data_IF_396262032406
#
_entry.id   IF_396262032406
#
_cell.length_a   1.000
_cell.length_b   1.000
_cell.length_c   1.000
_cell.angle_alpha   90.00
_cell.angle_beta   90.00
_cell.angle_gamma   90.00
#
_symmetry.space_group_name_H-M   'P 1'
#
loop_
_entity.id
_entity.type
_entity.pdbx_description
1 polymer ?
#
# COMPACT_ATOMS: atom_id res chain seq x y z
N UNK A 1 28.65 -14.49 -7.07
CA UNK A 1 27.75 -13.24 -7.01
C UNK A 1 27.91 -12.03 -8.21
N UNK A 2 29.23 -11.90 -9.12
CA UNK A 2 29.42 -11.05 -9.74
C UNK A 2 28.83 -12.03 -11.35
N UNK A 3 28.67 -12.97 -11.21
CA UNK A 3 28.62 -13.63 -12.30
C UNK A 3 27.01 -13.83 -12.54
N UNK A 4 26.36 -13.75 -11.48
CA UNK A 4 25.14 -13.19 -11.43
C UNK A 4 24.38 -11.68 -11.86
N UNK A 5 25.18 -10.83 -11.51
CA UNK A 5 24.94 -9.79 -11.88
C UNK A 5 25.45 -9.32 -12.87
N UNK A 6 26.26 -9.55 -13.87
CA UNK A 6 26.76 -9.46 -14.71
C UNK A 6 25.48 -10.01 -15.93
N UNK A 7 25.29 -11.31 -15.59
CA UNK A 7 23.95 -12.06 -16.68
C UNK A 7 22.59 -11.26 -16.57
N UNK A 8 22.27 -10.27 -15.50
CA UNK A 8 21.09 -9.46 -15.66
C UNK A 8 20.96 -8.03 -15.89
N UNK A 9 21.97 -7.71 -16.83
CA UNK A 9 22.45 -6.28 -17.35
C UNK A 9 21.83 -5.80 -18.62
N UNK A 10 21.59 -7.34 -19.45
CA UNK A 10 21.42 -7.30 -20.55
C UNK A 10 20.04 -7.52 -21.11
N UNK A 11 19.22 -6.55 -21.97
CA UNK A 11 18.25 -6.62 -22.69
C UNK A 11 17.05 -6.36 -21.79
N UNK A 12 16.30 -5.41 -22.58
CA UNK A 12 15.21 -5.27 -22.60
C UNK A 12 13.94 -4.60 -21.76
N UNK A 13 13.67 -3.51 -21.47
CA UNK A 13 12.20 -3.12 -21.30
C UNK A 13 11.91 -2.72 -19.95
N UNK A 14 11.18 -1.89 -19.28
CA UNK A 14 10.46 -1.11 -18.58
C UNK A 14 9.38 -1.70 -18.06
N UNK A 15 9.51 -2.81 -17.39
CA UNK A 15 8.86 -4.02 -16.92
C UNK A 15 9.17 -4.53 -15.92
N UNK A 16 10.71 -4.50 -15.52
CA UNK A 16 11.38 -5.48 -14.34
C UNK A 16 11.63 -4.64 -13.37
N UNK A 17 11.18 -3.21 -12.94
CA UNK A 17 11.32 -2.55 -11.67
C UNK A 17 11.06 -2.90 -10.82
N UNK A 18 10.25 -3.94 -10.09
CA UNK A 18 9.84 -3.89 -8.95
C UNK A 18 10.62 -4.73 -8.16
N UNK A 19 11.57 -5.64 -8.83
CA UNK A 19 12.18 -7.10 -8.27
C UNK A 19 13.77 -7.03 -8.60
N UNK A 20 13.99 -6.80 -9.57
CA UNK A 20 15.46 -6.03 -9.68
C UNK A 20 15.61 -5.05 -8.63
N UNK A 21 14.89 -4.27 -8.65
CA UNK A 21 15.20 -3.08 -7.69
C UNK A 21 15.47 -4.00 -6.40
N UNK A 22 14.35 -4.48 -5.34
CA UNK A 22 14.41 -4.92 -4.39
C UNK A 22 15.88 -5.28 -3.59
N UNK A 23 16.38 -6.71 -5.14
CA UNK A 23 17.51 -6.97 -4.58
C UNK A 23 18.75 -6.25 -4.84
N UNK A 24 18.69 -5.34 -5.54
CA UNK A 24 19.18 -4.07 -5.55
C UNK A 24 19.55 -3.08 -4.42
N UNK A 25 18.65 -2.90 -4.05
CA UNK A 25 18.02 -1.90 -2.64
C UNK A 25 19.14 -3.00 -1.80
N UNK A 26 18.87 -3.82 -0.91
CA UNK A 26 19.03 -4.55 0.02
C UNK A 26 21.11 -4.73 -0.33
N UNK A 27 20.86 -4.86 -1.51
CA UNK A 27 22.96 -5.28 -2.09
C UNK A 27 23.11 -3.57 -1.72
N UNK A 28 22.09 -2.25 -2.60
CA UNK A 28 23.38 -1.43 -2.14
C UNK A 28 23.55 -1.09 -0.23
N UNK A 29 22.16 -0.87 -0.13
CA UNK A 29 22.04 -0.63 1.59
C UNK A 29 23.64 -1.16 2.11
N UNK A 30 23.38 -2.62 1.85
CA UNK A 30 24.60 -2.94 2.44
C UNK A 30 26.07 -2.47 2.42
N UNK A 31 25.92 -2.57 0.89
CA UNK A 31 27.50 -2.07 0.06
C UNK A 31 28.10 -0.40 0.49
N UNK A 32 27.07 0.12 0.68
CA UNK A 32 26.58 1.60 1.37
C UNK A 32 26.74 1.62 2.73
N UNK A 33 26.81 0.70 3.84
CA UNK A 33 26.88 0.51 4.75
C UNK A 33 25.64 1.53 5.59
N UNK A 34 24.57 1.38 5.24
CA UNK A 34 23.13 2.64 5.78
C UNK A 34 22.75 1.68 6.73
N UNK A 35 22.93 2.40 7.48
CA UNK A 35 21.90 1.76 8.85
C UNK A 35 20.58 1.89 8.55
N UNK A 36 19.84 0.14 9.07
CA UNK A 36 18.93 -0.22 8.68
C UNK A 36 18.02 -0.35 10.44
N UNK A 37 16.76 -0.10 10.36
CA UNK A 37 15.99 -0.24 11.47
C UNK A 37 16.82 0.45 12.76
N UNK A 38 17.84 1.59 12.98
CA UNK A 38 18.21 2.44 14.10
C UNK A 38 17.56 2.28 15.18
N UNK A 39 16.00 2.77 15.37
CA UNK A 39 15.37 2.83 15.98
C UNK A 39 14.92 1.71 17.19
N UNK A 40 14.89 0.98 16.05
CA UNK A 40 14.07 -0.46 16.86
C UNK A 40 15.55 -1.41 17.45
N UNK A 41 16.72 -0.91 17.05
CA UNK A 41 18.60 -1.61 17.21
C UNK A 41 18.36 -2.51 16.18
N UNK A 42 18.13 -2.38 15.07
CA UNK A 42 18.40 -2.91 14.16
C UNK A 42 17.07 -5.00 14.34
N UNK A 43 16.16 -4.41 15.13
CA UNK A 43 15.10 -5.21 14.99
C UNK A 43 14.36 -5.07 13.64
N UNK A 44 13.58 -6.11 13.62
CA UNK A 44 12.16 -5.71 12.52
C UNK A 44 10.91 -4.67 13.04
N UNK A 45 10.32 -3.88 12.25
CA UNK A 45 9.50 -2.84 12.56
C UNK A 45 8.32 -3.45 12.21
N UNK A 46 7.44 -3.72 13.38
CA UNK A 46 6.52 -4.47 13.03
C UNK A 46 5.64 -3.59 14.34
N UNK A 47 4.07 -3.86 14.60
CA UNK A 47 3.10 -3.11 15.54
C UNK A 47 3.31 -3.46 16.87
N UNK A 48 4.31 -3.79 17.07
CA UNK A 48 4.41 -4.31 18.86
C UNK A 48 6.29 -3.89 19.00
N UNK A 49 6.92 -3.49 17.89
CA UNK A 49 8.48 -2.98 17.95
C UNK A 49 9.14 -1.49 18.42
N UNK A 50 7.65 -0.91 18.10
CA UNK A 50 7.89 0.71 17.72
C UNK A 50 6.30 0.59 18.75
N UNK A 51 6.51 1.08 20.08
CA UNK A 51 5.34 1.56 20.60
C UNK A 51 5.03 2.75 20.77
N UNK A 52 3.77 3.14 20.20
CA UNK A 52 3.34 4.30 20.67
C UNK A 52 4.05 5.37 19.16
N UNK A 53 4.14 6.71 19.71
CA UNK A 53 4.61 8.11 18.63
C UNK A 53 5.59 7.97 18.58
N UNK A 54 6.67 7.80 17.50
CA UNK A 54 8.15 7.65 17.57
C UNK A 54 8.43 8.70 17.10
N UNK A 55 9.42 9.64 17.43
CA UNK A 55 10.31 11.07 16.82
C UNK A 55 11.47 10.64 16.06
N UNK A 56 11.19 10.33 14.76
CA UNK A 56 12.45 9.93 13.83
C UNK A 56 12.98 11.73 13.42
N UNK A 57 12.55 12.59 13.51
CA UNK A 57 13.16 14.06 12.85
C UNK A 57 12.59 15.12 13.82
N UNK A 58 13.05 16.19 13.89
CA UNK A 58 12.75 17.69 15.20
C UNK A 58 11.05 17.58 14.16
N UNK A 59 10.15 17.33 14.97
CA UNK A 59 8.59 17.49 14.87
C UNK A 59 7.94 16.50 13.91
N UNK A 60 8.74 15.71 13.84
CA UNK A 60 8.24 14.87 12.75
C UNK A 60 8.17 12.98 13.47
N UNK A 61 7.23 12.63 13.74
CA UNK A 61 6.55 11.39 14.21
C UNK A 61 6.11 10.47 13.09
N UNK A 62 6.22 8.94 13.95
CA UNK A 62 5.51 8.13 13.69
C UNK A 62 4.64 6.93 14.33
N UNK A 63 3.96 6.68 13.97
CA UNK A 63 3.27 5.59 14.69
C UNK A 63 3.04 4.19 14.23
N UNK A 64 3.60 2.98 14.09
CA UNK A 64 3.45 1.59 13.03
C UNK A 64 2.07 1.01 13.68
N UNK A 65 1.12 0.76 12.58
CA UNK A 65 0.23 -0.13 12.59
C UNK A 65 0.30 -1.39 12.46
N UNK A 66 0.83 -1.30 11.19
CA UNK A 66 0.89 -2.90 10.77
C UNK A 66 2.73 -2.98 10.25
N UNK A 67 3.48 -4.19 9.70
CA UNK A 67 2.38 -5.27 9.77
C UNK A 67 2.79 -6.11 11.41
N UNK A 68 1.66 -6.77 11.95
CA UNK A 68 1.74 -7.44 12.83
C UNK A 68 3.34 -8.16 13.29
N UNK A 69 3.49 -9.24 14.30
CA UNK A 69 5.00 -9.84 14.40
C UNK A 69 4.03 -11.35 13.94
N UNK A 70 2.85 -11.39 14.21
CA UNK A 70 2.03 -12.89 13.88
C UNK A 70 2.43 -12.93 12.07
N UNK A 71 2.11 -11.84 11.26
CA UNK A 71 1.79 -12.04 10.01
C UNK A 71 3.60 -12.16 9.44
N UNK A 72 4.93 -11.44 10.30
CA UNK A 72 5.77 -11.51 9.56
C UNK A 72 5.89 -13.05 9.94
N UNK A 73 5.89 -13.92 11.36
CA UNK A 73 6.45 -15.16 10.97
C UNK A 73 5.47 -16.11 10.11
N UNK A 74 4.25 -15.55 9.78
CA UNK A 74 3.44 -16.36 8.78
C UNK A 74 4.09 -15.87 7.78
N UNK A 75 4.63 -14.67 6.97
CA UNK A 75 5.59 -15.12 6.12
C UNK A 75 6.65 -15.41 5.83
N UNK A 76 7.11 -15.50 7.02
CA UNK A 76 8.98 -16.35 7.21
C UNK A 76 8.74 -17.91 6.77
N UNK A 77 7.33 -18.58 7.60
CA UNK A 77 6.89 -19.85 7.10
C UNK A 77 6.47 -20.03 5.92
N UNK A 78 5.85 -19.06 4.99
CA UNK A 78 5.42 -19.78 3.96
C UNK A 78 6.40 -19.38 2.88
N UNK A 79 7.10 -18.18 3.22
CA UNK A 79 8.46 -18.78 2.20
C UNK A 79 9.37 -19.63 2.28
N UNK A 80 9.88 -19.97 3.82
CA UNK A 80 10.41 -21.55 4.05
C UNK A 80 9.92 -22.39 3.03
N UNK A 81 8.63 -22.78 3.37
CA UNK A 81 7.73 -24.01 2.19
C UNK A 81 8.25 -23.82 0.94
N UNK A 82 7.99 -22.95 0.66
CA UNK A 82 8.14 -22.30 -0.87
C UNK A 82 9.27 -22.77 -1.65
N UNK A 83 10.93 -22.25 -0.37
CA UNK A 83 11.60 -22.34 -0.98
C UNK A 83 12.07 -24.28 -0.47
N UNK A 84 11.60 -24.92 0.44
CA UNK A 84 11.91 -26.27 0.43
C UNK A 84 11.18 -26.74 -1.02
N UNK A 85 10.06 -26.60 -1.34
CA UNK A 85 9.18 -26.87 -2.65
C UNK A 85 10.21 -26.94 -3.93
N UNK A 86 11.06 -25.96 -3.73
CA UNK A 86 12.35 -25.48 -5.10
C UNK A 86 13.14 -26.01 -4.63
N UNK A 87 13.40 -26.84 -3.71
CA UNK A 87 15.08 -27.41 -3.44
C UNK A 87 15.85 -26.36 -3.53
N UNK A 88 15.48 -25.46 -2.76
CA UNK A 88 16.61 -25.01 -1.79
C UNK A 88 16.85 -25.66 -0.64
N UNK A 89 18.36 -25.83 -0.32
CA UNK A 89 18.45 -26.52 0.59
C UNK A 89 19.02 -25.25 1.36
N UNK A 90 18.63 -25.02 2.81
CA UNK A 90 18.96 -24.26 3.81
C UNK A 90 20.23 -24.56 4.53
N UNK A 91 21.10 -24.62 4.22
CA UNK A 91 22.53 -24.55 4.30
C UNK A 91 23.64 -23.15 4.44
N UNK A 92 22.72 -22.36 4.52
CA UNK A 92 23.06 -20.29 4.16
C UNK A 92 22.73 -20.33 5.54
N UNK A 93 23.59 -19.90 6.35
CA UNK A 93 23.76 -18.84 7.63
C UNK A 93 23.82 -17.44 6.76
N UNK A 94 23.80 -17.36 5.94
CA UNK A 94 24.16 -15.50 5.39
C UNK A 94 22.68 -14.95 4.98
N UNK A 95 22.59 -13.95 5.88
CA UNK A 95 21.10 -12.82 5.65
C UNK A 95 20.99 -12.30 4.55
N UNK A 96 22.15 -11.91 3.53
CA UNK A 96 22.00 -11.41 2.68
C UNK A 96 21.65 -12.40 1.39
N UNK A 97 22.10 -13.92 1.64
CA UNK A 97 21.03 -14.75 0.55
C UNK A 97 19.68 -15.14 0.80
N UNK A 98 19.53 -14.99 2.35
CA UNK A 98 18.08 -15.19 2.41
C UNK A 98 17.13 -14.42 2.03
N UNK A 99 17.51 -12.86 2.57
CA UNK A 99 17.12 -12.00 1.51
C UNK A 99 16.40 -11.90 -0.12
N UNK A 100 17.97 -11.65 -0.78
CA UNK A 100 17.89 -12.47 -1.97
C UNK A 100 16.76 -13.56 -3.12
N UNK A 101 16.98 -14.74 -1.55
CA UNK A 101 15.64 -15.49 -2.04
C UNK A 101 14.45 -15.45 -1.95
N UNK A 102 14.09 -14.48 -1.18
CA UNK A 102 12.88 -14.17 -0.33
C UNK A 102 12.58 -12.97 -1.76
N UNK A 103 13.02 -12.59 -2.23
CA UNK A 103 12.65 -11.77 -3.18
C UNK A 103 12.54 -12.01 -4.79
N UNK A 104 13.34 -13.13 -4.92
CA UNK A 104 13.27 -14.26 -6.10
C UNK A 104 12.14 -14.94 -5.96
N UNK A 105 11.47 -14.92 -4.80
CA UNK A 105 10.37 -15.55 -4.55
C UNK A 105 9.07 -14.97 -4.59
N UNK A 106 8.94 -13.97 -4.36
CA UNK A 106 8.23 -12.77 -4.69
C UNK A 106 7.50 -12.22 -5.94
N UNK A 107 8.62 -13.00 -6.98
CA UNK A 107 8.65 -12.35 -8.27
C UNK A 107 7.34 -13.71 -8.75
N UNK A 108 7.50 -15.09 -8.36
CA UNK A 108 6.82 -15.74 -8.62
C UNK A 108 5.58 -16.19 -8.22
N UNK A 109 4.70 -15.81 -7.25
CA UNK A 109 3.41 -15.62 -6.62
C UNK A 109 2.58 -14.75 -7.94
N UNK A 110 2.45 -15.36 -8.54
CA UNK A 110 1.44 -15.02 -10.18
C UNK A 110 -0.30 -14.71 -8.62
N UNK A 111 -0.58 -13.89 -8.71
CA UNK A 111 -1.56 -13.34 -8.33
C UNK A 111 -2.53 -13.63 -9.17
N UNK A 112 -3.66 -14.52 -8.66
CA UNK A 112 -4.30 -15.13 -9.67
C UNK A 112 -6.08 -14.17 -9.56
N UNK A 113 -5.48 -13.05 -9.87
CA UNK A 113 -6.88 -11.65 -10.31
C UNK A 113 -6.87 -12.14 -11.58
N UNK A 114 -8.44 -12.34 -11.89
CA UNK A 114 -9.19 -12.12 -13.23
C UNK A 114 -9.34 -10.38 -13.18
N UNK A 115 -9.02 -9.96 -13.80
CA UNK A 115 -9.67 -8.36 -14.13
C UNK A 115 -10.92 -9.23 -14.55
N UNK A 116 -12.20 -8.49 -13.48
CA UNK A 116 -13.84 -8.20 -14.19
C UNK A 116 -13.42 -7.15 -15.25
N UNK A 117 -13.57 -7.40 -16.33
CA UNK A 117 -14.61 -6.21 -17.18
C UNK A 117 -15.96 -5.50 -17.17
N UNK A 118 -15.67 -4.67 -16.27
CA UNK A 118 -16.80 -3.30 -16.32
C UNK A 118 -16.65 -3.47 -17.51
N UNK A 119 -18.21 -3.06 -17.52
CA UNK A 119 -18.88 -1.90 -18.90
C UNK A 119 -19.12 -0.88 -18.13
N UNK A 120 -18.34 0.10 -18.42
CA UNK A 120 -17.94 1.59 -17.45
C UNK A 120 -19.31 2.29 -18.58
N UNK A 121 -20.58 2.12 -18.63
CA UNK A 121 -21.69 2.50 -19.19
C UNK A 121 -22.87 3.38 -17.98
N UNK A 122 -23.10 4.17 -18.62
CA UNK A 122 -24.30 4.82 -17.66
C UNK A 122 -24.17 6.00 -17.26
N UNK A 123 -25.21 6.90 -17.42
CA UNK A 123 -25.34 8.67 -16.48
C UNK A 123 -26.18 8.07 -14.98
N UNK A 124 -26.03 7.00 -14.27
CA UNK A 124 -27.16 6.69 -13.58
C UNK A 124 -25.87 7.32 -11.88
N UNK A 125 -27.10 6.94 -11.07
CA UNK A 125 -26.12 7.14 -9.21
C UNK A 125 -24.79 6.71 -9.32
N UNK A 126 -23.86 7.54 -8.97
CA UNK A 126 -22.59 6.77 -8.63
C UNK A 126 -22.55 5.58 -7.41
N UNK A 127 -24.07 5.74 -6.50
CA UNK A 127 -23.90 4.97 -5.44
C UNK A 127 -24.92 3.09 -5.96
N UNK A 128 -24.77 3.38 -7.26
CA UNK A 128 -24.99 1.71 -7.72
C UNK A 128 -23.52 1.17 -8.11
N UNK A 129 -22.40 1.70 -7.85
CA UNK A 129 -21.02 1.32 -8.26
C UNK A 129 -20.34 1.21 -6.48
N UNK A 130 -21.46 1.27 -5.73
CA UNK A 130 -21.05 0.40 -4.37
C UNK A 130 -21.03 -0.92 -4.00
N UNK A 131 -19.99 -1.26 -4.21
CA UNK A 131 -19.82 -3.33 -3.69
C UNK A 131 -19.97 -3.29 -2.27
N UNK A 132 -19.93 -4.54 -2.24
CA UNK A 132 -19.36 -5.27 -1.16
C UNK A 132 -18.20 -5.28 -0.59
N UNK A 133 -17.53 -4.88 0.51
CA UNK A 133 -16.60 -4.56 0.87
C UNK A 133 -16.13 -5.22 2.11
N UNK A 134 -16.88 -6.55 2.21
CA UNK A 134 -16.90 -7.69 3.24
C UNK A 134 -15.52 -8.67 2.97
N UNK A 135 -14.94 -9.09 1.86
CA UNK A 135 -14.10 -9.84 1.46
C UNK A 135 -13.03 -9.51 1.78
N UNK A 136 -12.46 -10.03 2.65
CA UNK A 136 -10.38 -9.43 2.77
C UNK A 136 -9.67 -10.48 2.01
N UNK A 137 -8.88 -9.77 1.44
CA UNK A 137 -7.35 -10.35 0.78
C UNK A 137 -6.88 -11.22 1.82
N UNK A 138 -6.57 -12.46 1.48
CA UNK A 138 -5.88 -13.01 2.07
C UNK A 138 -4.13 -13.32 2.27
N UNK A 139 -4.13 -12.51 1.79
CA UNK A 139 -1.99 -12.51 0.67
C UNK A 139 -1.54 -12.53 2.23
N UNK A 140 -0.96 -13.58 2.38
CA UNK A 140 0.01 -13.23 4.18
C UNK A 140 1.29 -11.63 3.39
N UNK A 141 1.39 -12.12 1.92
CA UNK A 141 2.69 -10.98 1.47
C UNK A 141 1.84 -9.41 1.85
N UNK A 142 0.57 -8.81 2.03
CA UNK A 142 -0.33 -7.83 1.74
C UNK A 142 -0.28 -7.24 3.09
N UNK A 143 -0.52 -8.63 4.18
CA UNK A 143 -0.98 -8.49 5.48
C UNK A 143 0.16 -8.41 6.19
N UNK A 144 1.46 -8.54 5.64
CA UNK A 144 2.91 -8.09 6.11
C UNK A 144 3.08 -6.33 5.55
N UNK A 145 2.66 -5.84 4.93
CA UNK A 145 2.65 -4.63 4.51
C UNK A 145 2.99 -3.52 5.39
N UNK A 146 4.31 -2.48 5.38
CA UNK A 146 3.93 -1.33 6.64
C UNK A 146 3.24 -0.92 6.70
N UNK A 147 2.58 -0.41 7.66
CA UNK A 147 1.42 0.48 7.65
C UNK A 147 1.86 1.66 8.42
N UNK A 148 1.54 2.96 8.82
CA UNK A 148 1.60 3.43 9.77
C UNK A 148 1.18 5.28 9.42
N UNK A 149 1.01 5.69 10.11
CA UNK A 149 0.80 7.19 10.95
C UNK A 149 2.23 7.98 10.98
N UNK A 150 2.05 8.85 9.35
CA UNK A 150 3.15 10.28 9.77
C UNK A 150 2.45 11.26 10.62
N UNK A 151 3.03 12.11 11.69
CA UNK A 151 2.77 13.09 11.81
C UNK A 151 3.69 14.33 12.01
N UNK A 152 3.36 15.48 11.34
CA UNK A 152 4.27 16.70 11.34
C UNK A 152 3.07 18.02 11.44
N UNK A 153 3.97 18.75 12.71
CA UNK A 153 2.52 19.92 12.71
C UNK A 153 1.16 20.10 13.03
N UNK A 154 0.98 18.91 14.16
CA UNK A 154 -0.19 18.54 13.74
C UNK A 154 -1.06 18.15 13.71
N UNK A 155 -0.62 17.74 11.96
CA UNK A 155 -1.49 17.07 11.01
C UNK A 155 -1.14 15.33 10.94
N UNK A 156 -1.75 14.73 10.31
CA UNK A 156 -1.14 13.18 10.56
C UNK A 156 -1.47 12.78 9.08
N UNK A 157 -0.69 11.80 8.74
CA UNK A 157 -1.20 11.48 7.24
C UNK A 157 -1.04 9.79 7.17
N UNK A 158 -1.82 9.22 7.05
CA UNK A 158 -2.11 7.76 6.97
C UNK A 158 -1.69 7.02 5.84
N UNK A 159 -0.31 5.74 5.75
CA UNK A 159 -0.22 5.32 4.87
C UNK A 159 -0.05 3.81 4.89
N UNK A 160 -0.71 3.13 4.14
CA UNK A 160 -1.45 1.83 4.52
C UNK A 160 -0.65 0.80 3.62
N UNK A 161 0.66 1.51 2.36
CA UNK A 161 1.18 0.18 2.03
C UNK A 161 -0.12 -0.48 0.87
N UNK A 162 0.22 -1.72 0.79
CA UNK A 162 -0.46 -3.10 0.31
C UNK A 162 -1.27 -3.67 1.48
N UNK A 163 -1.62 -3.23 2.95
CA UNK A 163 -2.08 -3.59 4.39
C UNK A 163 -3.63 -4.10 3.88
N UNK A 164 -3.88 -5.15 4.47
CA UNK A 164 -5.49 -5.08 4.86
C UNK A 164 -6.13 -5.14 5.83
N UNK A 165 -6.97 -3.94 5.95
CA UNK A 165 -7.60 -3.63 6.78
C UNK A 165 -8.78 -4.43 7.08
N UNK A 166 -7.89 -5.42 8.34
CA UNK A 166 -9.05 -6.63 9.14
C UNK A 166 -9.22 -5.70 10.88
N UNK A 167 -10.28 -6.38 11.47
CA UNK A 167 -10.62 -6.17 12.53
C UNK A 167 -9.01 -5.64 13.61
N UNK A 168 -8.41 -6.04 13.36
CA UNK A 168 -6.67 -6.35 13.86
C UNK A 168 -6.50 -5.43 13.78
N UNK A 169 -6.43 -4.83 12.44
CA UNK A 169 -5.69 -3.52 11.64
C UNK A 169 -6.70 -2.37 12.53
N UNK A 170 -8.41 -2.05 12.32
CA UNK A 170 -8.89 -0.85 12.98
C UNK A 170 -8.69 -1.05 14.50
N UNK A 171 -8.32 -1.99 15.73
CA UNK A 171 -8.56 -1.89 16.56
C UNK A 171 -6.69 -1.30 17.20
N UNK A 172 -6.42 -1.48 16.36
CA UNK A 172 -4.76 -0.64 16.48
C UNK A 172 -4.76 0.49 16.19
N UNK A 173 -5.45 0.82 15.08
CA UNK A 173 -5.67 2.14 14.63
C UNK A 173 -6.69 3.26 15.93
N UNK A 174 -7.48 2.37 15.95
CA UNK A 174 -8.41 2.86 17.33
C UNK A 174 -7.59 3.39 18.45
N UNK A 175 -6.50 2.22 18.99
CA UNK A 175 -5.56 3.08 19.63
C UNK A 175 -5.09 3.97 19.77
N UNK A 176 -4.44 3.66 18.35
CA UNK A 176 -3.97 5.54 18.60
C UNK A 176 -4.40 6.54 17.81
N UNK A 177 -5.67 6.88 17.11
CA UNK A 177 -6.29 7.98 16.84
C UNK A 177 -8.09 7.72 17.60
N UNK A 178 -8.18 7.31 18.13
CA UNK A 178 -9.55 6.94 18.74
C UNK A 178 -10.59 6.40 17.87
N UNK A 179 -11.70 6.43 18.17
CA UNK A 179 -12.84 5.18 16.96
C UNK A 179 -13.07 5.94 15.77
N UNK A 180 -13.12 7.46 15.88
CA UNK A 180 -13.05 8.35 14.82
C UNK A 180 -12.06 9.29 14.20
N UNK A 181 -11.93 9.31 12.99
CA UNK A 181 -10.43 10.31 12.77
C UNK A 181 -10.37 10.88 11.74
N UNK A 182 -9.68 12.07 11.36
CA UNK A 182 -9.77 12.90 10.21
C UNK A 182 -8.36 12.89 9.85
N UNK A 183 -7.93 12.64 9.14
CA UNK A 183 -6.59 12.84 8.50
C UNK A 183 -6.39 14.13 7.28
N UNK A 184 -5.36 14.70 7.36
CA UNK A 184 -4.83 15.04 6.22
C UNK A 184 -4.81 14.71 5.08
N UNK A 185 -4.43 13.62 4.78
CA UNK A 185 -4.14 12.53 3.59
C UNK A 185 -4.34 11.43 4.02
N UNK A 186 -4.93 10.10 3.30
CA UNK A 186 -4.27 8.72 3.55
C UNK A 186 -4.37 8.74 2.59
N UNK A 187 -3.36 7.81 2.06
CA UNK A 187 -2.41 6.38 1.13
C UNK A 187 -2.93 5.53 0.90
N UNK A 188 -4.02 5.22 0.13
CA UNK A 188 -5.02 3.79 -0.23
C UNK A 188 -4.20 2.85 0.08
N UNK A 189 -4.95 1.64 0.65
CA UNK A 189 -4.23 0.47 0.11
C UNK A 189 -4.50 -0.75 -0.98
N UNK A 190 -2.91 -0.86 -0.96
CA UNK A 190 -3.46 -1.86 -2.27
C UNK A 190 -3.87 -1.51 -3.63
N UNK A 191 -2.87 -0.05 -3.53
CA UNK A 191 -3.37 0.77 -4.80
C UNK A 191 -4.90 1.17 -4.88
N UNK A 192 -5.76 0.89 -4.03
CA UNK A 192 -7.30 0.86 -4.17
C UNK A 192 -8.26 -0.08 -4.14
N UNK A 193 -7.69 -1.55 -3.86
CA UNK A 193 -8.47 -2.71 -3.92
C UNK A 193 -9.47 -2.95 -2.86
N UNK A 194 -10.62 -3.31 -3.68
CA UNK A 194 -11.82 -3.57 -2.44
C UNK A 194 -11.40 -4.75 -1.21
N UNK A 195 -10.52 -5.64 -1.80
CA UNK A 195 -10.41 -6.68 -0.91
C UNK A 195 -9.10 -6.17 0.58
N UNK A 196 -8.75 -4.83 0.19
CA UNK A 196 -7.96 -4.48 1.29
C UNK A 196 -8.23 -3.01 2.38
N UNK A 197 -9.62 -2.64 1.73
CA UNK A 197 -10.46 -1.85 2.78
C UNK A 197 -11.76 -2.17 3.35
N UNK A 198 -12.43 -1.78 4.46
CA UNK A 198 -13.90 -2.06 4.57
C UNK A 198 -14.38 -0.71 4.48
N UNK A 199 -15.83 -0.88 4.57
CA UNK A 199 -16.91 0.12 4.87
C UNK A 199 -16.81 0.81 6.51
N UNK A 200 -16.53 0.37 7.33
CA UNK A 200 -16.38 0.62 8.50
C UNK A 200 -15.26 1.61 8.88
N UNK A 201 -14.09 1.40 7.73
CA UNK A 201 -12.74 2.08 7.59
C UNK A 201 -13.34 3.65 6.90
N UNK A 202 -13.77 3.37 6.09
CA UNK A 202 -14.54 4.75 5.30
C UNK A 202 -15.28 5.71 6.29
N UNK A 203 -16.17 5.15 7.04
CA UNK A 203 -16.91 5.43 7.75
C UNK A 203 -16.41 6.06 9.25
N UNK A 204 -15.07 5.44 9.41
CA UNK A 204 -14.61 5.98 10.87
C UNK A 204 -13.60 7.20 10.89
N UNK A 205 -12.50 6.45 9.43
CA UNK A 205 -11.46 7.21 8.84
C UNK A 205 -11.66 8.41 7.85
N UNK A 206 -11.75 9.51 8.07
CA UNK A 206 -11.78 10.31 7.12
C UNK A 206 -10.82 10.93 6.83
N UNK A 207 -10.97 11.42 5.18
CA UNK A 207 -9.38 12.81 5.27
C UNK A 207 -9.85 13.28 4.39
N UNK A 208 -9.08 15.31 3.68
CA UNK A 208 -8.93 15.77 3.25
C UNK A 208 -8.50 15.05 1.44
N UNK A 209 -7.72 14.32 1.90
CA UNK A 209 -7.10 14.02 0.66
C UNK A 209 -6.99 12.72 0.06
N UNK A 210 -7.33 11.66 -0.59
CA UNK A 210 -6.97 10.02 -0.73
C UNK A 210 -6.15 10.11 -2.05
N UNK A 211 -4.94 9.53 -1.57
CA UNK A 211 -3.98 9.22 -2.65
C UNK A 211 -4.18 7.59 -3.45
N UNK A 212 -4.11 7.25 -4.47
CA UNK A 212 -4.23 6.21 -5.07
C UNK A 212 -3.06 6.24 -6.47
N UNK A 213 -2.04 5.43 -5.97
CA UNK A 213 -0.59 5.13 -7.13
C UNK A 213 -0.88 4.16 -7.84
N UNK A 214 -2.00 4.13 -8.52
CA UNK A 214 -1.21 3.48 -9.85
C UNK A 214 -1.66 3.93 -10.97
N UNK A 215 -1.35 3.16 -12.24
CA UNK A 215 -1.52 3.27 -13.74
C UNK A 215 -2.48 2.44 -13.91
N UNK A 216 -3.19 1.46 -13.86
CA UNK A 216 -4.32 0.53 -13.80
C UNK A 216 -3.84 -0.56 -14.90
N UNK A 217 -2.46 -0.70 -15.71
CA UNK A 217 -1.94 -1.36 -16.26
C UNK A 217 -1.80 -3.06 -15.72
N UNK A 218 -1.47 -2.99 -14.37
CA UNK A 218 -1.62 -4.86 -14.31
C UNK A 218 -2.51 -5.72 -13.89
N UNK A 219 -3.33 -4.69 -12.68
CA UNK A 219 -4.29 -5.32 -11.93
C UNK A 219 -5.90 -4.70 -11.88
N UNK A 220 -5.70 -3.66 -12.84
CA UNK A 220 -6.72 -2.77 -13.38
C UNK A 220 -7.23 -1.78 -11.56
N UNK A 221 -6.21 -1.95 -10.20
CA UNK A 221 -7.21 -1.25 -9.23
C UNK A 221 -6.75 0.40 -10.15
N UNK A 222 -7.69 1.23 -9.03
CA UNK A 222 -8.32 1.49 -8.02
C UNK A 222 -9.98 0.40 -8.45
N UNK A 223 -10.36 -0.44 -7.59
CA UNK A 223 -11.51 -0.67 -7.75
C UNK A 223 -12.71 0.21 -7.62
N UNK A 224 -13.82 0.09 -8.78
CA UNK A 224 -14.24 1.13 -8.96
C UNK A 224 -15.43 1.15 -7.61
N UNK A 225 -15.53 0.28 -6.72
CA UNK A 225 -16.15 -0.12 -5.27
C UNK A 225 -16.11 0.54 -4.36
N UNK A 226 -14.68 0.68 -4.31
CA UNK A 226 -13.57 1.22 -3.34
C UNK A 226 -14.31 2.73 -3.49
N UNK A 227 -13.63 2.93 -4.51
CA UNK A 227 -14.08 4.77 -4.95
C UNK A 227 -15.27 5.28 -4.73
N UNK A 228 -15.91 4.42 -5.57
CA UNK A 228 -17.66 4.53 -4.99
C UNK A 228 -18.06 4.26 -3.45
N UNK A 229 -17.63 4.22 -2.76
CA UNK A 229 -17.97 3.73 -1.27
C UNK A 229 -17.36 4.95 -0.26
N UNK A 230 -16.14 5.61 -0.78
CA UNK A 230 -14.88 6.36 -0.26
C UNK A 230 -16.20 7.37 -1.15
N UNK A 231 -16.14 8.38 -2.11
CA UNK A 231 -16.68 9.48 -2.10
C UNK A 231 -18.28 9.61 -1.91
N UNK A 232 -18.88 7.92 -1.51
CA UNK A 232 -20.63 7.92 -1.16
C UNK A 232 -20.80 8.58 -0.06
N UNK A 233 -20.21 7.56 0.94
CA UNK A 233 -20.65 7.49 2.36
C UNK A 233 -19.97 8.53 3.52
N UNK A 234 -18.51 9.19 2.47
CA UNK A 234 -18.06 10.44 3.29
C UNK A 234 -18.88 11.64 2.63
N UNK A 235 -19.88 12.76 3.84
CA UNK A 235 -20.46 13.67 3.15
C UNK A 235 -19.46 14.84 3.07
N UNK A 236 -18.54 14.89 3.94
CA UNK A 236 -17.11 15.86 3.83
C UNK A 236 -16.73 15.61 2.34
N UNK A 237 -16.05 17.66 2.30
CA UNK A 237 -15.87 17.31 0.60
C UNK A 237 -13.86 16.68 0.85
N UNK A 238 -13.50 16.42 -0.46
CA UNK A 238 -12.44 15.63 -0.40
C UNK A 238 -12.08 15.11 -1.60
N UNK A 239 -10.64 15.14 -1.95
CA UNK A 239 -9.88 15.04 -3.01
C UNK A 239 -9.26 13.57 -3.36
N UNK A 240 -9.71 12.95 -4.35
CA UNK A 240 -9.07 11.67 -4.29
C UNK A 240 -8.11 12.30 -5.85
N UNK A 241 -6.59 11.68 -5.64
CA UNK A 241 -5.52 11.88 -6.23
C UNK A 241 -4.87 10.86 -6.94
N UNK A 242 -4.69 10.48 -8.32
CA UNK A 242 -4.31 9.95 -9.00
C UNK A 242 -2.77 10.22 -9.30
N UNK A 243 -1.95 9.61 -9.87
CA UNK A 243 -0.82 9.47 -10.09
C UNK A 243 -0.51 9.38 -11.01
N UNK A 244 -1.21 9.06 -12.28
CA UNK A 244 -1.87 9.00 -13.47
C UNK A 244 -3.14 9.25 -14.00
N UNK A 245 -3.73 9.91 -15.24
CA UNK A 245 -4.92 9.50 -15.75
C UNK A 245 -5.25 8.18 -16.37
N UNK A 246 -6.02 7.50 -15.26
CA UNK A 246 -6.20 6.41 -15.50
C UNK A 246 -7.64 6.49 -15.85
N UNK A 247 -8.56 5.24 -16.66
CA UNK A 247 -9.68 5.36 -17.16
C UNK A 247 -10.92 5.72 -16.05
N UNK A 248 -10.53 4.94 -14.82
CA UNK A 248 -11.75 4.70 -13.77
C UNK A 248 -11.65 6.70 -13.19
N UNK A 249 -10.66 7.42 -13.07
CA UNK A 249 -10.42 8.60 -12.59
C UNK A 249 -11.57 9.65 -13.58
N UNK A 250 -10.82 9.38 -14.66
CA UNK A 250 -11.98 9.94 -15.73
C UNK A 250 -13.18 9.51 -15.84
N UNK A 251 -13.58 8.35 -15.85
CA UNK A 251 -15.18 8.35 -15.69
C UNK A 251 -15.81 8.77 -14.43
N UNK A 252 -14.83 9.18 -13.17
CA UNK A 252 -15.08 9.52 -11.59
C UNK A 252 -15.36 11.14 -11.75
N UNK A 253 -14.69 11.86 -12.72
CA UNK A 253 -14.73 13.58 -13.10
C UNK A 253 -15.49 14.13 -14.08
N UNK A 254 -17.13 13.67 -13.04
CA UNK A 254 -18.14 14.18 -13.66
C UNK A 254 -18.54 15.27 -12.84
N UNK A 255 -18.97 16.59 -13.33
CA UNK A 255 -19.15 18.10 -12.91
C UNK A 255 -20.70 17.22 -11.76
N UNK A 256 -21.49 16.58 -12.59
CA UNK A 256 -22.63 16.45 -11.91
C UNK A 256 -22.59 15.28 -10.53
N UNK A 257 -21.69 14.51 -10.28
CA UNK A 257 -21.11 13.86 -9.36
C UNK A 257 -20.19 14.56 -8.62
N UNK A 258 -19.52 15.83 -8.74
CA UNK A 258 -18.45 16.30 -7.99
C UNK A 258 -19.50 16.91 -7.02
N UNK A 259 -20.55 17.84 -7.58
CA UNK A 259 -21.59 18.55 -7.07
C UNK A 259 -22.05 17.89 -5.65
N UNK A 260 -22.74 16.68 -6.30
CA UNK A 260 -23.77 15.96 -6.03
C UNK A 260 -23.02 15.59 -4.07
N UNK A 261 -21.62 15.01 -4.59
CA UNK A 261 -21.11 14.04 -3.39
C UNK A 261 -19.88 14.73 -3.02
N UNK A 262 -19.90 16.09 -2.51
CA UNK A 262 -18.73 16.95 -2.24
C UNK A 262 -17.31 16.50 -2.65
N UNK A 263 -16.82 16.48 -3.65
CA UNK A 263 -15.62 16.04 -3.90
C UNK A 263 -14.85 16.38 -5.47
N UNK A 264 -13.79 15.97 -5.27
CA UNK A 264 -12.76 16.55 -6.80
C UNK A 264 -11.82 15.62 -6.72
N UNK A 265 -11.65 15.48 -8.40
CA UNK A 265 -10.36 14.63 -8.79
C UNK A 265 -9.24 15.14 -9.42
N UNK A 266 -8.18 14.99 -9.07
CA UNK A 266 -6.77 15.38 -9.41
C UNK A 266 -6.42 14.26 -10.14
N UNK A 267 -5.24 14.52 -11.02
CA UNK A 267 -4.73 13.68 -11.85
C UNK A 267 -3.50 14.04 -11.92
N UNK A 268 -2.20 13.34 -12.21
CA UNK A 268 -0.92 13.36 -11.75
C UNK A 268 -0.65 13.20 -13.92
N UNK A 269 0.34 13.52 -14.42
CA UNK A 269 0.93 13.19 -15.66
C UNK A 269 2.22 11.89 -15.58
N UNK A 270 2.45 11.59 -16.91
CA UNK A 270 4.18 10.56 -16.84
C UNK A 270 4.73 11.65 -16.70
N UNK A 271 5.07 13.11 -16.52
CA UNK A 271 5.96 13.88 -16.32
C UNK A 271 6.23 14.73 -15.26
N UNK A 272 4.83 15.16 -14.78
CA UNK A 272 5.51 16.13 -13.67
C UNK A 272 4.96 15.38 -12.37
N UNK A 273 5.63 15.29 -11.36
CA UNK A 273 5.22 15.33 -9.71
C UNK A 273 4.16 15.91 -9.61
N UNK A 274 3.15 15.35 -8.90
CA UNK A 274 2.37 16.21 -8.41
C UNK A 274 2.55 16.38 -6.82
N UNK A 275 2.98 17.71 -6.84
CA UNK A 275 3.10 18.57 -5.63
C UNK A 275 1.73 18.98 -4.65
N UNK A 276 1.81 19.13 -2.96
CA UNK A 276 0.61 19.11 -2.27
C UNK A 276 1.31 19.60 -1.17
N UNK A 277 0.57 21.22 -1.15
CA UNK A 277 1.67 21.94 0.36
C UNK A 277 0.61 21.19 1.16
N UNK A 278 0.54 21.04 2.25
CA UNK A 278 0.27 20.94 3.55
C UNK A 278 0.15 22.08 4.85
N UNK A 279 1.04 23.14 4.55
CA UNK A 279 0.63 24.39 5.28
C UNK A 279 0.29 25.17 5.86
#
# INVERSE_FOLDING_TARGET
>A
IDKIISQGVISDSQQKIGINSGMSLGVLITKNKIALNTITSGKLICDNTLYDRYEIAKNIYISVIGPSIDDIVLLEDQWKKEMVSQNFMFRVNNKIKMTEAFEYQLMRIKSHYSPESYKICGDGDLKKYIGDLSETDGSIVNKSSISFILEYNEKKFLFLGDSVIDERFLSKLKKIVGNQYHFSAIKLPHHGSRFNITHEFIHRYTADEYYCSTNSKKYNHPDLETLAALICENTKFKKIIFNYPIKKALFLDKTQWKNKYNYDIVMGDEKNTIERNFL
#
